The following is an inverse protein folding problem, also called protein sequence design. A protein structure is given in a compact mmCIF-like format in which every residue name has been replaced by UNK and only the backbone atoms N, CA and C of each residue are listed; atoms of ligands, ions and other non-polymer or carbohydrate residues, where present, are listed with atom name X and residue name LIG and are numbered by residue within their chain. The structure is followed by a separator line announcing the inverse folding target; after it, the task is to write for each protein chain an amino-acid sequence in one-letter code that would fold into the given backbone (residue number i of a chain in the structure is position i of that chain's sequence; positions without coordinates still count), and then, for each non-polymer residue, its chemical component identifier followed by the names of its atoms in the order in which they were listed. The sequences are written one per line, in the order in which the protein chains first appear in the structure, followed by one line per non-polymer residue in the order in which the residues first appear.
data_IF_574114621293
#
_entry.id   IF_574114621293
#
_cell.length_a   1.000
_cell.length_b   1.000
_cell.length_c   1.000
_cell.angle_alpha   90.00
_cell.angle_beta   90.00
_cell.angle_gamma   90.00
#
_symmetry.space_group_name_H-M   'P 1'
#
loop_
_entity.id
_entity.type
_entity.pdbx_description
1 polymer ?
#
# COMPACT_ATOMS: atom_id res chain seq x y z
N UNK A 1 4.37 8.40 4.06
CA UNK A 1 4.95 7.55 4.34
C UNK A 1 4.36 6.03 3.78
N UNK A 2 4.70 5.24 3.07
CA UNK A 2 3.89 4.06 2.31
C UNK A 2 4.47 2.75 2.04
N UNK A 3 3.42 1.26 1.74
CA UNK A 3 4.01 0.19 1.76
C UNK A 3 3.55 -0.27 0.19
N UNK A 4 4.43 -0.81 -0.70
CA UNK A 4 3.56 -0.88 -2.42
C UNK A 4 3.62 -2.48 -2.01
N UNK A 5 2.55 -3.22 -2.51
CA UNK A 5 2.57 -4.38 -1.94
C UNK A 5 2.14 -5.51 -3.23
N UNK A 6 3.04 -6.00 -3.62
CA UNK A 6 3.37 -6.51 -4.94
C UNK A 6 3.41 -8.13 -4.59
N UNK A 7 2.11 -8.78 -5.30
CA UNK A 7 2.41 -10.34 -5.76
C UNK A 7 3.77 -10.61 -6.26
N UNK A 8 4.44 -11.67 -5.49
CA UNK A 8 5.59 -11.80 -6.25
C UNK A 8 5.16 -13.30 -6.87
N UNK A 9 5.84 -14.34 -7.96
CA UNK A 9 5.76 -15.44 -8.41
C UNK A 9 4.53 -16.27 -8.00
N UNK A 10 3.80 -16.80 -8.60
CA UNK A 10 2.85 -17.78 -8.30
C UNK A 10 1.74 -17.47 -6.83
N UNK A 11 1.87 -15.89 -6.64
CA UNK A 11 1.19 -15.16 -5.10
C UNK A 11 0.36 -14.92 -5.78
N UNK A 12 -1.32 -15.14 -5.40
CA UNK A 12 -2.54 -14.38 -6.18
C UNK A 12 -3.08 -13.51 -5.14
N UNK A 13 -3.90 -12.45 -5.93
CA UNK A 13 -4.45 -11.17 -5.53
C UNK A 13 -5.03 -11.45 -3.62
N UNK A 14 -5.54 -12.54 -4.11
CA UNK A 14 -6.39 -12.65 -2.11
C UNK A 14 -5.28 -13.15 -1.45
N UNK A 15 -3.95 -12.72 -1.37
CA UNK A 15 -2.76 -13.21 -0.32
C UNK A 15 -2.47 -11.58 -0.40
N UNK A 16 -2.61 -10.58 -1.58
CA UNK A 16 -2.54 -9.47 -1.36
C UNK A 16 -2.90 -8.42 -0.84
N UNK A 17 -4.74 -8.81 -0.45
CA UNK A 17 -5.25 -8.28 0.42
C UNK A 17 -5.19 -8.50 1.84
N UNK A 18 -4.90 -9.59 1.78
CA UNK A 18 -4.33 -10.27 3.40
C UNK A 18 -3.35 -9.83 3.93
N UNK A 19 -2.31 -9.64 2.88
CA UNK A 19 -1.19 -8.78 3.72
C UNK A 19 -1.62 -7.03 3.65
N UNK A 20 -2.13 -6.42 3.01
CA UNK A 20 -2.90 -5.23 3.23
C UNK A 20 -3.12 -5.02 4.53
N UNK A 21 -4.47 -6.10 5.07
CA UNK A 21 -4.78 -5.92 6.15
C UNK A 21 -3.98 -6.20 7.39
N UNK A 22 -3.50 -7.08 7.45
CA UNK A 22 -2.48 -7.16 8.54
C UNK A 22 -1.41 -6.01 8.31
N UNK A 23 -1.06 -5.08 6.91
CA UNK A 23 -0.58 -4.20 7.36
C UNK A 23 -1.03 -3.23 8.15
N UNK A 24 -2.18 -2.89 7.30
CA UNK A 24 -3.32 -2.14 7.74
C UNK A 24 -3.13 -2.21 9.50
N UNK A 25 -3.34 -3.11 10.16
CA UNK A 25 -3.56 -3.25 11.77
C UNK A 25 -2.52 -3.29 12.48
N UNK A 26 -1.08 -3.52 12.02
CA UNK A 26 -0.13 -3.26 12.83
C UNK A 26 0.25 -1.52 12.51
N UNK A 27 -0.36 -1.38 11.49
CA UNK A 27 -0.33 0.36 11.58
C UNK A 27 -1.69 1.12 12.41
N UNK A 28 -2.26 0.21 12.66
CA UNK A 28 -3.56 0.38 13.32
C UNK A 28 -2.99 0.80 15.10
N UNK A 29 -2.32 -0.41 15.21
CA UNK A 29 -1.73 -0.67 16.68
C UNK A 29 -0.93 0.33 17.52
N UNK A 30 -0.22 1.10 16.09
CA UNK A 30 0.87 2.12 16.31
C UNK A 30 0.08 3.62 16.74
N UNK A 31 -1.59 3.29 16.21
CA UNK A 31 -2.45 4.78 16.38
C UNK A 31 -2.28 5.34 15.11
N UNK A 32 -1.69 4.99 14.11
CA UNK A 32 -1.73 5.17 12.24
C UNK A 32 -2.66 5.41 12.06
N UNK A 33 -3.42 6.20 11.09
CA UNK A 33 -4.68 5.97 10.12
C UNK A 33 -4.15 5.80 8.66
N UNK A 34 -4.16 4.26 8.30
CA UNK A 34 -3.33 3.60 7.16
C UNK A 34 -4.51 4.23 6.01
N UNK A 35 -4.40 4.14 4.81
CA UNK A 35 -5.37 4.78 3.93
C UNK A 35 -5.06 3.83 2.73
N UNK A 36 -5.76 2.97 1.64
CA UNK A 36 -5.10 2.03 0.80
C UNK A 36 -5.84 2.50 -0.88
N UNK A 37 -5.08 1.98 -1.66
CA UNK A 37 -5.39 2.37 -2.73
C UNK A 37 -5.07 1.05 -3.76
N UNK A 38 -5.75 0.38 -4.97
CA UNK A 38 -5.14 -0.49 -5.38
C UNK A 38 -3.99 0.05 -6.51
N UNK A 39 -3.01 -0.53 -7.29
CA UNK A 39 -1.59 0.18 -8.08
C UNK A 39 -2.20 0.20 -9.36
N UNK A 40 -3.75 -0.10 -9.72
CA UNK A 40 -4.54 -0.58 -10.53
C UNK A 40 -3.18 -1.54 -12.20
N UNK A 41 -2.41 -1.94 -11.48
CA UNK A 41 -1.63 -3.39 -12.11
C UNK A 41 -1.66 -4.60 -11.38
N UNK A 42 -1.04 -4.59 -10.30
CA UNK A 42 -0.72 -6.30 -10.07
C UNK A 42 -1.41 -5.89 -8.07
N UNK A 43 -1.35 -5.16 -7.46
CA UNK A 43 -0.67 -4.74 -6.25
C UNK A 43 -1.86 -4.11 -5.71
N UNK A 44 -1.71 -3.84 -4.49
CA UNK A 44 -2.06 -2.50 -3.09
C UNK A 44 -1.05 -1.35 -2.78
N UNK A 45 -1.14 -0.45 -2.59
CA UNK A 45 -0.73 0.33 -1.85
C UNK A 45 -1.14 1.25 -0.49
N UNK A 46 -0.60 0.83 0.48
CA UNK A 46 -0.92 1.39 1.70
C UNK A 46 -0.28 2.38 2.34
N UNK A 47 -1.36 3.33 2.41
CA UNK A 47 -0.50 4.81 2.57
C UNK A 47 -0.49 5.84 4.15
N UNK A 48 -0.06 5.93 4.64
CA UNK A 48 0.15 6.69 6.34
C UNK A 48 0.61 7.93 6.48
N UNK A 49 -0.40 9.10 5.99
CA UNK A 49 -0.52 10.19 6.60
C UNK A 49 0.90 10.77 7.37
N UNK A 50 1.90 11.20 7.42
CA UNK A 50 2.99 11.66 8.28
C UNK A 50 2.89 13.40 8.47
N UNK A 51 3.49 13.69 9.83
CA UNK A 51 3.86 15.03 9.86
C UNK A 51 4.89 15.25 9.22
N UNK A 52 4.86 16.43 8.41
CA UNK A 52 6.22 17.24 8.23
C UNK A 52 7.64 16.86 9.10
N UNK A 53 8.65 16.78 8.94
CA UNK A 53 10.05 16.83 9.43
C UNK A 53 10.86 15.71 8.96
N UNK A 54 10.84 14.53 9.39
CA UNK A 54 11.96 13.33 9.40
C UNK A 54 12.37 13.57 8.16
N UNK A 55 13.78 13.76 7.97
CA UNK A 55 14.42 13.47 6.78
C UNK A 55 13.60 11.80 6.12
N UNK A 56 14.09 11.58 4.38
CA UNK A 56 13.24 10.94 4.08
C UNK A 56 14.14 9.19 4.17
N UNK A 57 15.09 9.54 4.56
CA UNK A 57 16.24 8.02 5.32
C UNK A 57 15.41 7.74 6.92
N UNK A 58 15.04 8.49 7.50
CA UNK A 58 13.75 8.12 9.07
C UNK A 58 12.70 7.46 8.47
N UNK A 59 11.80 8.16 7.26
CA UNK A 59 10.75 7.14 6.64
C UNK A 59 11.44 5.97 6.30
N UNK A 60 11.99 5.57 5.48
CA UNK A 60 12.62 4.63 4.97
C UNK A 60 12.88 3.78 5.87
N UNK A 61 13.67 4.17 7.39
CA UNK A 61 14.26 3.07 7.92
C UNK A 61 12.97 2.67 8.81
N UNK A 62 12.13 3.61 9.29
CA UNK A 62 11.61 2.88 9.76
C UNK A 62 10.27 2.11 9.66
N UNK A 63 9.87 2.39 7.82
CA UNK A 63 8.94 1.20 6.98
C UNK A 63 10.02 0.21 6.44
N UNK A 64 11.01 0.15 6.21
CA UNK A 64 11.79 -1.10 6.21
C UNK A 64 11.70 -2.01 7.81
N UNK A 65 11.85 -1.68 8.76
CA UNK A 65 11.39 -2.15 10.37
C UNK A 65 10.35 -2.99 10.05
N UNK A 66 9.06 -2.05 10.25
CA UNK A 66 7.97 -2.45 9.89
C UNK A 66 7.90 -3.86 8.97
N UNK A 67 7.97 -3.68 7.57
CA UNK A 67 8.03 -4.37 6.58
C UNK A 67 9.41 -6.11 6.93
N UNK A 68 9.67 -5.87 7.49
CA UNK A 68 10.90 -6.75 8.14
C UNK A 68 10.12 -7.42 9.19
N UNK A 69 9.63 -6.92 10.02
CA UNK A 69 8.94 -7.62 11.31
C UNK A 69 7.86 -8.47 10.85
N UNK A 70 7.42 -7.63 9.99
CA UNK A 70 5.79 -8.45 9.72
C UNK A 70 6.28 -9.33 8.67
N UNK A 71 6.84 -9.02 7.63
CA UNK A 71 7.60 -10.24 7.05
C UNK A 71 7.85 -11.30 8.39
N UNK A 72 8.77 -11.33 9.12
CA UNK A 72 9.55 -12.14 9.67
C UNK A 72 8.09 -13.11 10.76
N UNK A 73 6.80 -12.24 10.62
CA UNK A 73 5.40 -12.76 12.04
C UNK A 73 5.12 -13.82 10.81
N UNK A 74 5.05 -13.24 9.47
CA UNK A 74 4.05 -14.05 8.50
C UNK A 74 4.92 -14.67 7.47
N UNK A 75 5.82 -15.61 7.48
CA UNK A 75 7.25 -16.01 6.37
C UNK A 75 6.11 -16.80 5.34
N UNK A 76 5.11 -17.26 5.29
CA UNK A 76 4.47 -18.02 4.51
C UNK A 76 3.69 -17.35 3.35
N UNK A 77 2.86 -15.86 4.20
CA UNK A 77 2.40 -15.44 3.11
C UNK A 77 3.27 -14.25 2.64
N UNK A 78 3.89 -13.84 3.24
CA UNK A 78 4.78 -11.94 2.29
C UNK A 78 6.42 -12.30 2.84
N UNK A 79 6.99 -11.40 2.17
CA UNK A 79 8.08 -10.77 1.94
C UNK A 79 9.25 -9.73 2.07
N UNK A 80 9.71 -9.59 2.84
CA UNK A 80 10.42 -8.53 2.49
C UNK A 80 11.74 -8.04 1.71
N UNK A 81 12.20 -9.25 1.20
CA UNK A 81 13.32 -9.65 0.53
C UNK A 81 13.29 -8.98 -1.27
N UNK A 82 13.92 -7.62 -1.71
CA UNK A 82 13.74 -6.97 -2.43
C UNK A 82 14.28 -7.28 -3.68
N UNK A 83 15.42 -8.06 -3.60
CA UNK A 83 16.25 -8.81 -4.84
C UNK A 83 15.66 -10.07 -5.10
N UNK A 84 14.95 -10.22 -6.76
CA UNK A 84 14.43 -10.57 -7.17
C UNK A 84 14.42 -12.62 -7.28
N UNK A 85 15.91 -12.43 -7.23
CA UNK A 85 16.97 -13.72 -7.28
C UNK A 85 16.49 -14.45 -5.86
N UNK A 86 16.14 -13.89 -4.52
CA UNK A 86 16.28 -14.45 -3.33
C UNK A 86 14.87 -14.49 -2.88
N UNK A 87 13.77 -13.94 -3.98
CA UNK A 87 12.43 -14.26 -3.39
C UNK A 87 11.23 -15.08 -3.44
N UNK A 88 11.20 -15.31 -1.91
CA UNK A 88 10.42 -16.82 -1.93
C UNK A 88 9.21 -17.09 -3.14
N UNK A 89 8.93 -17.93 -3.86
CA UNK A 89 7.65 -18.03 -4.69
C UNK A 89 6.22 -18.27 -3.88
N UNK A 90 5.26 -17.88 -4.07
CA UNK A 90 4.29 -17.63 -3.62
C UNK A 90 3.95 -16.68 -2.69
N UNK A 91 4.55 -15.93 -2.15
CA UNK A 91 5.12 -14.03 -1.33
C UNK A 91 4.43 -13.46 -2.02
N UNK A 92 3.53 -12.16 -0.98
CA UNK A 92 3.64 -10.90 -1.24
C UNK A 92 4.96 -10.14 -1.09
N UNK A 93 5.34 -9.72 -1.86
CA UNK A 93 6.62 -8.25 -1.32
C UNK A 93 6.00 -7.09 -0.65
N UNK A 94 6.43 -6.90 0.50
CA UNK A 94 5.91 -5.67 0.90
C UNK A 94 7.16 -4.40 0.96
N UNK A 95 6.75 -4.24 -0.19
CA UNK A 95 7.82 -2.98 -0.91
C UNK A 95 8.21 -1.38 -0.08
N UNK A 96 9.38 -1.71 0.61
CA UNK A 96 9.13 -0.16 1.89
C UNK A 96 10.56 0.45 1.02
N UNK A 97 10.96 0.18 -0.10
CA UNK A 97 11.70 0.76 -0.70
C UNK A 97 11.24 1.91 -2.03
N UNK A 98 9.89 1.75 -1.90
CA UNK A 98 9.51 3.21 -2.89
C UNK A 98 9.56 4.67 -1.90
N UNK A 99 9.74 4.16 -0.57
CA UNK A 99 10.04 5.10 0.51
C UNK A 99 11.56 6.06 0.35
N UNK A 100 12.32 5.59 -0.99
CA UNK A 100 13.43 5.67 -0.79
C UNK A 100 13.51 6.85 -1.99
N UNK A 101 14.73 7.68 -1.87
CA UNK A 101 15.34 8.70 -3.03
C UNK A 101 15.16 8.46 -4.50
N UNK A 102 14.58 8.83 -5.23
CA UNK A 102 14.13 8.88 -6.57
C UNK A 102 13.18 7.77 -6.93
N UNK A 103 13.02 7.13 -5.94
CA UNK A 103 11.31 6.47 -6.47
C UNK A 103 10.49 7.17 -6.91
N UNK A 104 9.22 6.17 -8.02
CA UNK A 104 8.28 6.65 -8.05
C UNK A 104 7.29 5.84 -8.32
N UNK A 105 5.90 6.18 -7.54
CA UNK A 105 4.80 5.51 -7.56
C UNK A 105 3.69 5.94 -8.60
N UNK A 106 2.82 4.72 -9.23
CA UNK A 106 1.57 5.61 -9.74
C UNK A 106 0.62 6.18 -9.02
N UNK A 107 0.60 7.61 -8.86
CA UNK A 107 -0.50 8.42 -8.52
C UNK A 107 -1.95 7.96 -8.46
N UNK A 108 -2.64 8.36 -7.35
CA UNK A 108 -4.17 8.01 -7.44
C UNK A 108 -4.99 8.23 -8.78
N UNK A 109 -5.95 7.88 -9.34
CA UNK A 109 -6.74 8.20 -10.33
C UNK A 109 -5.84 7.84 -11.93
N UNK A 110 -4.18 7.37 -11.90
CA UNK A 110 -3.42 7.19 -13.28
C UNK A 110 -4.36 5.92 -13.71
N UNK A 111 -4.09 6.34 -15.17
CA UNK A 111 -4.71 4.89 -15.72
C UNK A 111 -3.67 4.12 -16.16
N UNK A 112 -3.73 2.76 -16.47
CA UNK A 112 -2.24 1.85 -16.31
C UNK A 112 -2.13 1.07 -18.07
N UNK A 113 -1.86 0.97 -18.74
CA UNK A 113 -1.51 0.48 -20.11
C UNK A 113 -1.71 -1.30 -19.60
N UNK A 114 -2.64 -1.35 -19.39
CA UNK A 114 -3.71 -2.86 -18.83
C UNK A 114 -4.42 -2.35 -20.29
N UNK A 115 -4.95 -3.87 -20.92
CA UNK A 115 -6.39 -4.29 -21.90
C UNK A 115 -7.68 -3.55 -21.07
N UNK A 116 -7.52 -3.89 -19.82
CA UNK A 116 -9.16 -2.98 -19.45
C UNK A 116 -9.07 -1.35 -19.10
N UNK A 117 -7.74 -0.97 -19.19
CA UNK A 117 -7.35 0.50 -18.97
C UNK A 117 -7.71 0.33 -17.34
N UNK A 118 -7.34 0.13 -16.40
CA UNK A 118 -7.31 -0.42 -15.03
C UNK A 118 -6.71 0.73 -14.88
N UNK A 119 -7.45 1.80 -13.74
CA UNK A 119 -7.20 2.77 -12.71
C UNK A 119 -6.84 2.30 -11.26
N UNK A 120 -5.78 3.21 -10.40
CA UNK A 120 -5.07 3.29 -9.35
C UNK A 120 -5.63 3.97 -8.73
N UNK A 121 -6.77 3.21 -7.76
CA UNK A 121 -8.18 3.67 -7.09
C UNK A 121 -8.18 3.65 -5.51
N UNK A 122 -8.47 4.64 -5.12
CA UNK A 122 -8.58 4.41 -3.52
C UNK A 122 -9.77 3.82 -3.32
N UNK A 123 -9.32 2.77 -2.07
CA UNK A 123 -10.55 1.84 -2.06
C UNK A 123 -10.75 2.22 0.02
N UNK A 124 -12.07 2.06 0.42
CA UNK A 124 -12.15 1.86 1.54
C UNK A 124 -11.84 -0.08 1.99
N UNK A 125 -11.56 0.43 3.29
CA UNK A 125 -10.88 -1.21 3.96
C UNK A 125 -11.46 -2.19 4.07
N UNK A 126 -13.55 -1.68 4.46
CA UNK A 126 -13.96 -2.71 3.76
C UNK A 126 -14.35 -3.18 2.55
N UNK A 127 -14.02 -2.70 1.03
CA UNK A 127 -13.84 -3.25 -0.48
C UNK A 127 -12.75 -3.73 -0.12
N UNK A 128 -11.99 -4.01 1.03
CA UNK A 128 -10.51 -4.69 0.57
C UNK A 128 -10.97 -6.17 1.16
N UNK A 129 -11.76 -5.86 2.07
CA UNK A 129 -12.18 -7.26 2.95
C UNK A 129 -13.28 -8.13 2.19
N UNK A 130 -13.99 -6.98 1.35
CA UNK A 130 -15.06 -7.48 0.66
C UNK A 130 -14.61 -8.46 -0.36
N UNK A 131 -13.15 -8.25 -0.77
CA UNK A 131 -12.61 -9.01 -2.20
C UNK A 131 -12.46 -8.03 -2.88
N UNK A 132 -12.49 -6.74 -3.09
CA UNK A 132 -12.21 -5.89 -4.41
C UNK A 132 -11.24 -6.55 -5.39
N UNK A 133 -11.43 -6.65 -6.14
CA UNK A 133 -10.58 -6.53 -7.49
C UNK A 133 -9.98 -5.50 -8.42
N UNK A 134 -8.64 -5.56 -9.13
CA UNK A 134 -7.97 -4.96 -9.61
C UNK A 134 -9.53 -4.29 -10.79
N UNK A 135 -9.62 -5.42 -11.69
CA UNK A 135 -10.21 -5.21 -13.11
C UNK A 135 -11.80 -4.49 -12.43
N UNK A 136 -12.07 -4.19 -11.08
CA UNK A 136 -13.48 -3.75 -10.75
C UNK A 136 -12.86 -2.21 -10.95
N UNK A 137 -11.85 -1.44 -10.98
CA UNK A 137 -11.52 -0.33 -11.58
C UNK A 137 -11.00 -0.04 -12.73
N UNK A 138 -12.10 0.71 -13.76
CA UNK A 138 -11.56 0.76 -15.08
C UNK A 138 -11.31 3.04 -15.08
N UNK A 139 -10.91 2.84 -16.38
CA UNK A 139 -11.23 4.24 -16.89
C UNK A 139 -12.87 4.45 -17.02
N UNK A 140 -13.36 3.51 -17.91
CA UNK A 140 -14.95 3.47 -17.75
C UNK A 140 -16.00 3.81 -16.76
N UNK A 141 -15.77 3.37 -15.33
CA UNK A 141 -16.51 3.51 -14.13
C UNK A 141 -15.76 4.10 -13.38
N UNK A 142 -14.86 4.49 -13.14
CA UNK A 142 -13.53 5.11 -12.14
C UNK A 142 -14.45 6.79 -11.58
N UNK A 143 -15.20 7.71 -13.09
CA UNK A 143 -15.67 8.39 -12.89
C UNK A 143 -17.19 8.64 -11.45
N UNK A 144 -17.92 7.18 -12.36
CA UNK A 144 -18.93 7.69 -11.58
C UNK A 144 -18.76 6.72 -10.36
N UNK A 145 -18.15 5.72 -10.07
CA UNK A 145 -17.49 5.59 -8.59
C UNK A 145 -17.25 7.04 -7.62
N UNK A 146 -16.25 7.37 -8.11
CA UNK A 146 -15.95 9.00 -7.08
C UNK A 146 -17.18 9.74 -7.54
N UNK A 147 -18.26 9.61 -8.03
CA UNK A 147 -19.29 10.49 -7.86
C UNK A 147 -20.41 9.91 -6.50
N UNK A 148 -20.14 8.60 -6.42
CA UNK A 148 -21.05 7.66 -5.44
C UNK A 148 -20.03 7.79 -4.24
N UNK A 149 -18.74 7.82 -4.06
CA UNK A 149 -18.10 7.51 -2.81
C UNK A 149 -17.38 8.52 -2.44
N UNK A 150 -17.04 9.65 -3.44
CA UNK A 150 -16.69 10.91 -2.94
C UNK A 150 -14.88 10.51 -3.02
N UNK A 151 -13.83 11.54 -2.84
CA UNK A 151 -12.72 11.09 -2.75
C UNK A 151 -12.33 10.69 -1.61
N UNK A 152 -11.92 9.32 -1.56
CA UNK A 152 -11.33 8.31 -0.64
C UNK A 152 -9.62 9.01 -0.49
N UNK A 153 -8.97 9.89 -1.13
CA UNK A 153 -7.91 10.40 -0.62
C UNK A 153 -7.79 11.36 -0.16
N UNK A 154 -9.02 12.27 0.14
CA UNK A 154 -9.01 13.50 0.57
C UNK A 154 -8.01 13.81 2.13
N UNK A 155 -8.19 12.45 3.13
CA UNK A 155 -7.66 12.27 4.56
C UNK A 155 -6.02 12.58 4.26
N UNK A 156 -5.52 12.12 3.32
CA UNK A 156 -3.75 12.32 3.20
C UNK A 156 -3.55 13.53 3.15
N UNK A 157 -4.66 14.81 2.23
CA UNK A 157 -4.34 15.83 2.51
C UNK A 157 -4.64 16.82 3.23
N UNK A 158 -5.05 16.64 4.27
CA UNK A 158 -5.68 16.97 5.66
C UNK A 158 -4.25 17.28 6.38
N UNK A 159 -4.09 18.49 7.37
CA UNK A 159 -2.95 18.41 8.62
C UNK A 159 -3.20 17.53 9.81
N UNK A 160 -4.69 17.35 10.07
CA UNK A 160 -4.93 16.85 10.74
C UNK A 160 -4.96 15.17 11.08
N UNK A 161 -4.47 14.50 11.85
CA UNK A 161 -4.73 13.33 12.01
C UNK A 161 -3.30 12.33 11.51
N UNK A 162 -2.05 13.62 11.41
CA UNK A 162 -0.80 12.97 11.02
C UNK A 162 -0.33 12.81 11.95
N UNK A 163 0.86 11.37 11.60
CA UNK A 163 1.41 10.88 12.32
C UNK A 163 2.71 11.42 12.66
N UNK A 164 3.42 11.17 13.86
CA UNK A 164 5.15 11.75 13.87
C UNK A 164 5.71 10.80 13.94
N UNK A 165 6.41 10.70 13.12
CA UNK A 165 7.03 8.94 13.08
C UNK A 165 8.29 9.31 14.09
N UNK A 166 8.86 10.38 15.04
CA UNK A 166 10.27 10.45 16.07
C UNK A 166 9.32 9.84 17.10
N UNK A 167 8.31 9.35 17.25
CA UNK A 167 7.49 9.11 18.60
C UNK A 167 7.91 7.83 18.60
N UNK A 168 8.13 6.85 17.44
CA UNK A 168 8.54 5.42 17.40
C UNK A 168 10.02 5.24 17.06
N UNK A 169 11.29 6.51 17.33
CA UNK A 169 12.48 5.90 16.99
C UNK A 169 13.37 6.57 18.21
N UNK A 170 12.66 6.41 19.39
CA UNK A 170 13.60 6.47 20.69
C UNK A 170 14.20 4.93 20.76
#
# INVERSE_FOLDING_TARGET
MHFDLDPGDGARFEQVRETAVIVRDALVQLGMKPVVKTSGSKGLHVYVPIVRGPVQKIVWTFAKALAVELASRNPRLMTSEYRVANRPKGRVLVDYNQNAWGRTLASIYSVRPRPLATVSTPLTWSEVEKGAAIDDFRLDNVRARIAKVGDLWKPLLQTRGRTKLETFME
#
